data_IF_232685717417
#
_entry.id   IF_232685717417
#
_cell.length_a   1.000
_cell.length_b   1.000
_cell.length_c   1.000
_cell.angle_alpha   90.00
_cell.angle_beta   90.00
_cell.angle_gamma   90.00
#
_symmetry.space_group_name_H-M   'P 1'
#
loop_
_entity.id
_entity.type
_entity.pdbx_description
1 polymer ?
#
# COMPACT_ATOMS: atom_id res chain seq x y z
N UNK A 1 -23.37 -0.55 -19.75
CA UNK A 1 -21.53 -0.78 -18.85
C UNK A 1 -21.24 -1.25 -19.95
N UNK A 2 -20.00 -0.70 -20.61
CA UNK A 2 -19.31 -1.25 -21.56
C UNK A 2 -17.57 -1.15 -21.43
N UNK A 3 -16.88 -2.12 -21.52
CA UNK A 3 -15.75 -2.19 -21.27
C UNK A 3 -14.62 -2.34 -22.35
N UNK A 4 -14.97 -2.24 -23.51
CA UNK A 4 -14.58 -2.71 -24.58
C UNK A 4 -13.15 -1.82 -24.95
N UNK A 5 -12.97 -0.52 -24.63
CA UNK A 5 -12.29 0.29 -24.84
C UNK A 5 -10.72 -0.49 -23.79
N UNK A 6 -11.39 -0.62 -22.32
CA UNK A 6 -10.89 -0.84 -21.30
C UNK A 6 -10.04 -2.83 -21.90
N UNK A 7 -10.81 -3.37 -22.69
CA UNK A 7 -10.04 -4.85 -23.05
C UNK A 7 -9.17 -4.51 -23.49
N UNK A 8 -9.43 -3.32 -25.03
CA UNK A 8 -8.45 -3.14 -25.78
C UNK A 8 -7.07 -2.65 -25.45
N UNK A 9 -7.44 -1.86 -24.27
CA UNK A 9 -5.99 -1.71 -23.53
C UNK A 9 -5.65 -2.69 -22.89
N UNK A 10 -6.19 -3.18 -21.94
CA UNK A 10 -5.61 -4.58 -21.26
C UNK A 10 -5.08 -5.47 -22.25
N UNK A 11 -4.99 -5.61 -23.53
CA UNK A 11 -4.55 -6.55 -24.40
C UNK A 11 -3.44 -6.02 -24.54
N UNK A 12 -3.07 -4.89 -24.77
CA UNK A 12 -1.48 -4.47 -25.80
C UNK A 12 -0.68 -4.28 -24.47
N UNK A 13 -0.72 -4.26 -23.47
CA UNK A 13 -0.36 -4.40 -21.96
C UNK A 13 0.77 -4.90 -22.38
N UNK A 14 0.91 -6.13 -23.02
CA UNK A 14 2.04 -7.20 -22.18
C UNK A 14 3.01 -6.81 -23.48
N UNK A 15 2.89 -6.30 -25.19
CA UNK A 15 3.53 -5.72 -25.81
C UNK A 15 3.73 -4.42 -25.39
N UNK A 16 3.50 -3.92 -24.23
CA UNK A 16 4.11 -2.89 -23.65
C UNK A 16 5.23 -2.82 -22.11
N UNK A 17 5.51 -3.86 -22.15
CA UNK A 17 6.14 -4.30 -21.50
C UNK A 17 5.46 -4.45 -19.77
N UNK A 18 4.11 -4.76 -20.22
CA UNK A 18 3.95 -5.24 -18.77
C UNK A 18 3.40 -7.06 -18.89
N UNK A 19 4.33 -7.91 -18.55
CA UNK A 19 4.41 -9.20 -18.69
C UNK A 19 2.91 -10.18 -18.36
N UNK A 20 2.39 -9.52 -17.33
CA UNK A 20 0.93 -9.88 -16.73
C UNK A 20 0.25 -8.85 -16.44
N UNK A 21 -0.98 -9.17 -16.28
CA UNK A 21 -1.84 -7.90 -15.96
C UNK A 21 -3.54 -8.97 -15.57
N UNK A 22 -3.97 -8.59 -14.51
CA UNK A 22 -4.85 -8.59 -14.27
C UNK A 22 -5.53 -7.48 -13.59
N UNK A 23 -6.91 -7.40 -13.79
CA UNK A 23 -7.81 -6.47 -13.47
C UNK A 23 -9.10 -6.65 -12.98
N UNK A 24 -9.46 -6.59 -12.00
CA UNK A 24 -10.94 -6.84 -11.07
C UNK A 24 -11.72 -5.45 -10.89
N UNK A 25 -13.21 -5.42 -11.33
CA UNK A 25 -13.52 -4.06 -10.97
C UNK A 25 -14.87 -4.36 -10.27
N UNK A 26 -15.25 -4.03 -8.98
CA UNK A 26 -16.32 -4.46 -8.62
C UNK A 26 -17.05 -2.77 -8.06
N UNK A 27 -18.51 -3.32 -8.52
CA UNK A 27 -19.37 -2.38 -8.24
C UNK A 27 -20.62 -2.63 -7.77
N UNK A 28 -21.03 -2.08 -6.56
CA UNK A 28 -22.03 -2.72 -5.44
C UNK A 28 -21.97 -3.76 -5.00
N UNK A 29 -20.46 -4.54 -4.74
CA UNK A 29 -20.45 -5.91 -4.35
C UNK A 29 -20.68 -6.39 -5.32
N UNK A 30 -20.73 -6.51 -6.58
CA UNK A 30 -20.69 -7.66 -7.92
C UNK A 30 -20.10 -7.15 -8.23
N UNK A 31 -18.91 -8.03 -9.10
CA UNK A 31 -17.94 -8.26 -10.38
C UNK A 31 -18.08 -7.99 -11.48
N UNK A 32 -18.06 -6.52 -12.09
CA UNK A 32 -18.37 -6.18 -13.14
C UNK A 32 -17.64 -6.43 -14.28
N UNK A 33 -15.82 -6.62 -14.03
CA UNK A 33 -15.09 -6.84 -14.87
C UNK A 33 -13.87 -7.49 -14.18
N UNK A 34 -13.16 -8.68 -14.88
CA UNK A 34 -12.25 -9.39 -14.25
C UNK A 34 -11.63 -9.69 -15.54
N UNK A 35 -10.62 -9.81 -16.09
CA UNK A 35 -9.83 -10.06 -16.99
C UNK A 35 -8.42 -10.23 -16.78
N UNK A 36 -7.50 -11.11 -17.16
CA UNK A 36 -6.21 -11.87 -17.10
C UNK A 36 -5.65 -11.83 -18.29
N UNK A 37 -4.78 -10.97 -18.70
CA UNK A 37 -3.93 -10.93 -20.19
C UNK A 37 -2.44 -10.90 -19.62
N UNK A 38 -1.82 -11.88 -20.51
CA UNK A 38 -0.36 -11.70 -20.46
C UNK A 38 0.43 -13.72 -20.00
N UNK A 39 1.35 -13.06 -19.62
CA UNK A 39 2.17 -14.28 -18.71
C UNK A 39 2.98 -14.44 -17.43
N UNK A 40 2.20 -15.01 -16.68
CA UNK A 40 2.81 -15.29 -15.61
C UNK A 40 4.40 -15.93 -15.20
N UNK A 41 4.68 -16.43 -16.02
CA UNK A 41 6.16 -16.95 -16.58
C UNK A 41 6.62 -16.83 -17.91
N UNK A 42 7.26 -15.27 -18.10
CA UNK A 42 7.55 -15.47 -20.04
C UNK A 42 8.28 -16.26 -20.80
N UNK A 43 9.66 -16.72 -19.92
CA UNK A 43 10.60 -17.47 -20.26
C UNK A 43 10.02 -19.18 -21.24
N UNK A 44 9.35 -19.37 -19.72
CA UNK A 44 8.14 -20.70 -19.81
C UNK A 44 6.89 -20.48 -20.67
N UNK A 45 6.59 -19.24 -20.87
CA UNK A 45 4.47 -19.00 -21.65
C UNK A 45 3.51 -19.44 -20.69
N UNK A 46 4.22 -19.31 -19.32
CA UNK A 46 2.65 -20.02 -18.78
C UNK A 46 1.98 -19.02 -18.29
N UNK A 47 0.74 -19.39 -18.93
CA UNK A 47 -0.31 -18.08 -18.95
C UNK A 47 -0.56 -17.50 -17.79
N UNK A 48 -0.67 -16.17 -17.49
CA UNK A 48 -1.34 -15.67 -16.63
C UNK A 48 -2.98 -16.17 -15.90
N UNK A 49 -3.06 -16.20 -14.72
CA UNK A 49 -4.27 -16.96 -14.23
C UNK A 49 -4.67 -16.36 -13.14
N UNK A 50 -5.86 -16.34 -12.79
CA UNK A 50 -6.87 -15.96 -11.75
C UNK A 50 -6.02 -16.43 -10.08
N UNK A 51 -5.74 -17.44 -10.42
CA UNK A 51 -5.50 -18.10 -8.98
C UNK A 51 -3.55 -17.72 -9.13
N UNK A 52 -3.04 -17.19 -9.89
CA UNK A 52 -1.74 -16.35 -9.77
C UNK A 52 -1.28 -15.55 -8.50
N UNK A 53 -0.43 -15.97 -7.74
CA UNK A 53 -0.17 -15.19 -6.26
C UNK A 53 0.95 -13.93 -6.71
N UNK A 54 0.70 -12.64 -5.83
CA UNK A 54 1.38 -11.56 -5.97
C UNK A 54 1.88 -10.78 -5.08
N UNK A 55 3.08 -10.81 -4.97
CA UNK A 55 4.12 -9.47 -4.16
C UNK A 55 3.37 -8.78 -4.20
N UNK A 56 2.43 -7.87 -3.37
CA UNK A 56 1.75 -6.77 -3.37
C UNK A 56 2.65 -5.28 -2.66
N UNK A 57 4.06 -5.82 -2.34
CA UNK A 57 4.48 -4.46 -2.14
C UNK A 57 3.78 -3.60 -0.99
N UNK A 58 3.15 -2.29 -2.20
CA UNK A 58 2.98 -1.15 -0.55
C UNK A 58 1.60 -0.89 -0.85
N UNK A 59 0.71 -1.83 -1.48
CA UNK A 59 -1.03 -1.81 -1.62
C UNK A 59 -0.70 -2.41 -0.38
N UNK A 60 0.48 -2.93 0.77
CA UNK A 60 0.05 -3.66 1.98
C UNK A 60 -0.34 -2.49 2.63
N UNK A 61 0.12 -0.88 2.77
CA UNK A 61 0.32 -0.10 3.55
C UNK A 61 -1.83 0.68 3.43
N UNK A 62 -2.39 -0.37 2.75
CA UNK A 62 -3.49 0.18 2.60
C UNK A 62 -4.47 -0.78 3.58
N UNK A 63 -3.72 -1.66 3.57
CA UNK A 63 -4.40 -2.61 4.59
C UNK A 63 -3.81 -2.59 5.71
N UNK A 64 -2.57 -2.15 6.35
CA UNK A 64 -2.20 -1.69 7.35
C UNK A 64 -2.88 -0.92 8.27
N UNK A 65 -2.87 0.60 7.29
CA UNK A 65 -3.60 1.66 8.03
C UNK A 65 -5.42 1.53 8.25
N UNK A 66 -6.26 0.12 7.38
CA UNK A 66 -7.04 0.02 8.03
C UNK A 66 -7.79 -1.16 9.45
N UNK A 67 -6.14 -2.01 9.72
CA UNK A 67 -5.90 -2.91 10.79
C UNK A 67 -5.99 -1.51 11.78
N UNK A 68 -4.85 -0.36 11.93
CA UNK A 68 -4.94 0.52 12.66
C UNK A 68 -5.93 1.26 12.55
N UNK A 69 -7.08 1.71 11.62
CA UNK A 69 -8.22 2.66 11.95
C UNK A 69 -9.24 1.73 12.63
N UNK A 70 -9.09 0.27 13.16
CA UNK A 70 -9.88 -0.34 13.13
C UNK A 70 -9.90 -0.36 15.00
N UNK A 71 -8.58 -0.09 15.56
CA UNK A 71 -7.94 0.09 16.62
C UNK A 71 -8.23 1.85 17.01
N UNK A 72 -8.16 2.77 16.25
CA UNK A 72 -8.91 3.97 16.47
C UNK A 72 -10.47 3.93 17.16
N UNK A 73 -11.00 3.43 16.16
CA UNK A 73 -12.57 2.82 16.12
C UNK A 73 -12.88 2.24 17.72
N UNK A 74 -11.90 1.26 18.20
CA UNK A 74 -11.91 0.69 19.43
C UNK A 74 -11.35 1.59 20.51
N UNK A 75 -11.28 2.57 20.57
CA UNK A 75 -10.01 3.61 21.31
C UNK A 75 -9.48 3.14 21.83
N UNK A 76 -8.68 2.35 21.01
CA UNK A 76 -7.52 1.82 21.78
C UNK A 76 -5.90 2.44 21.09
N UNK A 77 -6.02 2.96 20.21
CA UNK A 77 -5.08 4.26 19.33
C UNK A 77 -5.87 5.67 19.53
N UNK A 78 -5.25 6.73 19.63
CA UNK A 78 -5.77 7.48 18.84
C UNK A 78 -4.59 8.37 17.71
N UNK A 79 -5.60 8.93 16.80
CA UNK A 79 -4.33 9.63 16.11
C UNK A 79 -3.31 10.82 16.44
N UNK A 80 -3.23 11.15 17.21
CA UNK A 80 -2.60 11.85 18.02
C UNK A 80 -1.99 11.21 19.40
N UNK A 81 -1.57 10.18 19.22
CA UNK A 81 -0.87 9.68 20.34
C UNK A 81 0.49 9.67 20.10
N UNK A 82 1.42 9.95 20.78
CA UNK A 82 3.20 9.60 20.90
C UNK A 82 3.14 8.11 20.26
N UNK A 83 3.80 7.85 19.06
CA UNK A 83 4.41 6.60 18.83
C UNK A 83 5.01 5.99 20.00
N UNK A 84 6.10 6.85 20.94
CA UNK A 84 6.67 6.20 21.99
C UNK A 84 5.75 5.93 23.35
N UNK A 85 4.41 6.08 23.19
CA UNK A 85 3.09 5.57 24.12
C UNK A 85 3.20 3.72 24.03
N UNK A 86 3.51 3.28 22.20
CA UNK A 86 3.51 1.75 22.15
C UNK A 86 4.76 1.17 21.96
N UNK A 87 5.96 2.45 21.41
CA UNK A 87 7.06 2.05 21.35
C UNK A 87 8.14 2.83 22.02
N UNK A 88 8.72 2.60 23.00
CA UNK A 88 9.10 3.45 23.97
C UNK A 88 10.48 3.79 23.20
N UNK A 89 11.50 2.85 22.20
CA UNK A 89 12.28 3.11 21.58
C UNK A 89 12.65 4.66 20.69
N UNK A 90 10.96 4.96 20.32
CA UNK A 90 10.88 6.19 19.86
C UNK A 90 10.57 7.53 20.84
N UNK A 91 11.11 7.39 22.20
CA UNK A 91 11.05 8.80 22.79
C UNK A 91 12.10 9.24 22.96
N UNK A 92 13.09 9.00 22.26
CA UNK A 92 14.51 9.71 22.05
C UNK A 92 15.10 9.93 20.45
N UNK A 93 14.09 10.19 19.74
CA UNK A 93 14.35 10.71 18.31
C UNK A 93 15.58 11.88 18.01
N UNK A 94 16.08 11.22 17.10
CA UNK A 94 17.45 12.23 16.80
C UNK A 94 16.99 12.85 15.38
N UNK A 95 17.62 13.65 15.02
CA UNK A 95 16.94 14.80 13.70
C UNK A 95 18.83 15.20 12.87
N UNK A 96 18.80 14.47 11.83
CA UNK A 96 20.03 15.61 11.25
C UNK A 96 19.65 16.39 9.87
N UNK A 97 20.40 17.44 10.81
CA UNK A 97 20.37 18.63 9.86
C UNK A 97 20.80 18.43 8.13
N UNK A 98 19.87 18.58 7.13
CA UNK A 98 20.31 18.34 5.74
C UNK A 98 21.42 18.85 4.96
N UNK A 99 21.78 20.48 5.91
CA UNK A 99 22.48 21.24 5.18
C UNK A 99 24.15 20.99 5.84
N UNK A 100 24.55 21.19 7.38
CA UNK A 100 25.14 20.79 8.31
C UNK A 100 26.15 19.82 8.52
N UNK A 101 24.83 18.84 8.34
CA UNK A 101 25.05 17.34 8.81
C UNK A 101 25.26 16.81 10.54
N UNK A 102 24.87 18.05 11.15
CA UNK A 102 24.90 17.94 12.98
C UNK A 102 23.87 17.21 13.19
N UNK A 103 23.47 16.34 14.32
CA UNK A 103 22.76 15.44 14.87
C UNK A 103 21.78 16.34 16.23
N UNK A 104 20.87 16.30 16.35
CA UNK A 104 20.15 16.77 17.48
C UNK A 104 19.06 16.17 18.37
N UNK A 105 18.61 16.40 19.36
CA UNK A 105 17.33 15.58 19.55
C UNK A 105 16.31 16.37 18.87
N UNK A 106 15.45 15.22 18.34
CA UNK A 106 13.94 15.81 17.55
C UNK A 106 13.32 16.50 18.76
N UNK A 107 13.25 17.86 18.09
CA UNK A 107 11.97 19.05 19.10
C UNK A 107 10.23 18.43 18.74
N UNK A 108 10.07 17.80 17.84
CA UNK A 108 8.87 17.32 17.41
C UNK A 108 8.41 15.86 18.25
N UNK A 109 7.21 15.77 18.62
CA UNK A 109 6.97 14.27 19.16
C UNK A 109 6.43 14.21 17.93
N UNK A 110 6.88 12.36 17.32
CA UNK A 110 6.17 11.51 16.59
C UNK A 110 5.70 10.85 17.13
N UNK A 111 4.06 11.18 16.08
CA UNK A 111 2.30 11.17 16.42
C UNK A 111 2.59 9.99 15.51
N UNK A 112 1.32 8.93 15.77
CA UNK A 112 0.78 7.69 14.66
C UNK A 112 0.45 8.97 13.64
N UNK A 113 -0.04 9.68 13.79
CA UNK A 113 -0.89 10.69 12.71
C UNK A 113 0.56 10.86 11.78
N UNK A 114 1.59 11.06 12.15
CA UNK A 114 3.06 11.64 11.08
C UNK A 114 3.09 9.95 10.73
N UNK A 115 3.36 8.48 11.44
CA UNK A 115 3.29 7.25 10.48
C UNK A 115 2.38 7.28 9.45
N UNK A 116 0.98 7.82 9.74
CA UNK A 116 -0.27 7.27 8.56
C UNK A 116 0.14 8.42 7.29
N UNK A 117 0.95 9.75 7.79
CA UNK A 117 1.13 10.89 6.79
C UNK A 117 2.07 10.45 5.84
N UNK A 118 3.41 9.69 5.99
CA UNK A 118 4.90 9.51 5.77
C UNK A 118 5.46 10.96 6.36
N UNK A 119 5.56 11.57 7.30
CA UNK A 119 5.31 12.65 7.95
C UNK A 119 6.60 12.13 9.03
N UNK A 120 7.02 11.19 9.32
CA UNK A 120 7.69 10.65 10.34
C UNK A 120 9.20 10.97 10.17
N UNK A 121 10.25 11.56 8.85
CA UNK A 121 11.29 11.92 8.89
C UNK A 121 11.77 10.38 8.55
N UNK A 122 11.70 9.14 8.67
CA UNK A 122 12.43 7.97 7.92
C UNK A 122 12.57 7.70 6.54
N UNK A 123 13.27 6.99 6.51
CA UNK A 123 13.69 6.58 5.34
C UNK A 123 13.34 5.08 4.63
N UNK A 124 13.71 4.48 3.53
CA UNK A 124 13.92 2.91 3.13
C UNK A 124 15.20 2.12 3.33
N UNK A 125 16.29 3.13 4.09
CA UNK A 125 17.70 2.08 4.63
C UNK A 125 17.21 1.00 5.52
N UNK A 126 16.88 0.02 4.13
CA UNK A 126 16.70 -1.50 4.93
C UNK A 126 18.29 -2.14 5.60
N UNK A 127 19.03 -1.37 4.95
CA UNK A 127 20.79 -1.60 5.38
C UNK A 127 21.50 -1.32 6.37
N UNK A 128 20.78 -0.32 7.18
CA UNK A 128 20.92 0.26 8.35
C UNK A 128 21.60 -0.54 9.52
N UNK A 129 22.62 -0.48 10.39
CA UNK A 129 23.54 -1.32 10.78
C UNK A 129 23.04 -1.82 12.10
N UNK A 130 21.91 -0.87 12.57
CA UNK A 130 20.86 -1.60 13.61
C UNK A 130 19.69 -2.33 13.61
N UNK A 131 19.48 -2.04 12.05
CA UNK A 131 18.32 -3.28 11.41
C UNK A 131 18.95 -4.35 10.54
N UNK A 132 20.08 -4.35 10.10
CA UNK A 132 20.84 -5.18 10.02
C UNK A 132 21.34 -6.12 11.28
N UNK A 133 21.56 -5.86 12.28
CA UNK A 133 21.75 -6.34 13.34
C UNK A 133 20.93 -7.38 14.21
N UNK A 134 19.59 -6.67 14.24
CA UNK A 134 18.47 -7.03 14.22
C UNK A 134 17.99 -8.60 13.63
N UNK A 135 18.35 -8.35 12.61
CA UNK A 135 18.07 -9.45 11.49
C UNK A 135 18.86 -10.70 11.62
N UNK A 136 20.20 -10.09 11.76
CA UNK A 136 21.29 -10.94 12.37
C UNK A 136 21.03 -11.77 13.41
N UNK A 137 20.56 -11.01 14.54
CA UNK A 137 19.69 -11.74 15.68
C UNK A 137 18.68 -12.69 15.49
N UNK A 138 18.10 -12.70 14.48
CA UNK A 138 16.84 -13.48 13.94
C UNK A 138 15.36 -12.53 15.27
N UNK A 139 15.27 -11.11 15.25
CA UNK A 139 14.73 -10.31 15.61
C UNK A 139 13.03 -10.82 14.51
N UNK A 140 12.20 -10.37 15.04
CA UNK A 140 10.86 -9.93 14.49
C UNK A 140 10.21 -8.95 14.10
N UNK A 141 8.91 -8.52 14.12
CA UNK A 141 8.78 -6.83 13.39
C UNK A 141 8.76 -6.03 14.62
N UNK A 142 8.48 -6.12 15.99
CA UNK A 142 9.28 -5.41 16.87
C UNK A 142 10.73 -5.23 16.85
N UNK A 143 11.51 -6.08 17.26
CA UNK A 143 13.07 -5.73 17.07
C UNK A 143 13.93 -5.20 15.95
N UNK A 144 13.52 -5.49 14.94
CA UNK A 144 13.92 -4.58 13.42
C UNK A 144 13.03 -3.20 13.41
N UNK A 145 11.89 -3.25 13.97
CA UNK A 145 11.04 -1.70 14.01
C UNK A 145 11.44 -1.06 15.15
N UNK A 146 12.15 -1.56 16.83
CA UNK A 146 12.87 -0.78 17.75
C UNK A 146 13.88 -0.37 16.57
N UNK A 147 14.56 -1.49 16.25
CA UNK A 147 16.41 -0.49 15.56
C UNK A 147 16.27 0.60 14.57
N UNK A 148 14.70 0.75 13.91
CA UNK A 148 14.53 1.70 12.98
C UNK A 148 14.52 3.35 13.76
N UNK A 149 14.47 3.15 15.05
CA UNK A 149 14.75 4.22 16.12
C UNK A 149 15.97 5.19 15.94
N UNK A 150 17.10 3.86 16.11
CA UNK A 150 18.45 4.46 16.37
C UNK A 150 19.01 5.63 15.49
N UNK A 151 18.27 4.86 13.82
CA UNK A 151 18.46 6.41 12.64
C UNK A 151 17.90 7.76 12.88
N UNK A 152 18.84 8.74 13.25
CA UNK A 152 18.66 9.75 12.65
C UNK A 152 17.44 10.32 11.84
N UNK A 153 16.34 10.83 11.86
CA UNK A 153 15.47 11.15 11.09
C UNK A 153 16.14 12.66 9.97
N UNK A 154 15.41 12.43 9.04
CA UNK A 154 15.35 12.84 7.82
C UNK A 154 15.07 14.52 8.29
N UNK A 155 13.82 14.93 8.99
CA UNK A 155 13.57 16.11 9.49
C UNK A 155 12.74 16.18 10.68
N UNK A 156 12.39 16.76 11.31
CA UNK A 156 11.26 16.87 12.40
C UNK A 156 9.74 16.31 11.86
N UNK A 157 9.27 15.09 12.79
CA UNK A 157 8.03 14.88 12.77
C UNK A 157 7.33 16.06 12.18
N UNK A 158 6.30 15.65 11.33
CA UNK A 158 5.22 16.46 10.79
C UNK A 158 5.83 17.53 9.58
N UNK A 159 7.06 17.96 9.88
CA UNK A 159 7.65 19.04 8.89
C UNK A 159 7.71 18.97 7.47
N UNK A 160 7.54 17.75 7.21
CA UNK A 160 8.03 17.61 5.35
C UNK A 160 7.26 15.99 5.13
N UNK A 161 7.38 15.42 3.75
CA UNK A 161 6.68 14.25 3.72
C UNK A 161 7.96 13.38 3.00
N UNK A 162 7.80 11.95 3.59
CA UNK A 162 8.86 10.85 2.90
C UNK A 162 8.78 10.10 2.67
N UNK A 163 8.27 9.19 1.69
CA UNK A 163 8.01 8.00 1.65
C UNK A 163 8.60 7.18 2.39
N UNK A 164 8.31 6.19 2.98
CA UNK A 164 9.16 5.43 4.05
C UNK A 164 9.02 4.30 4.83
N UNK A 165 9.54 4.17 5.87
CA UNK A 165 9.30 3.03 6.82
C UNK A 165 8.33 2.95 7.64
N UNK A 166 7.65 3.97 8.06
CA UNK A 166 5.86 4.58 8.73
C UNK A 166 5.77 3.56 9.06
N UNK A 167 4.77 2.66 7.84
CA UNK A 167 4.16 1.52 8.17
C UNK A 167 4.49 0.16 8.39
N UNK A 168 5.62 0.21 8.44
CA UNK A 168 6.24 -0.91 9.22
C UNK A 168 6.24 -0.93 10.80
N UNK A 169 6.39 1.06 11.21
CA UNK A 169 6.09 1.28 12.75
C UNK A 169 4.94 1.31 12.76
N UNK A 170 3.85 1.63 12.29
CA UNK A 170 2.73 1.58 12.48
C UNK A 170 2.02 0.61 12.59
N UNK A 171 2.71 -0.51 11.81
CA UNK A 171 1.91 -2.34 12.19
C UNK A 171 2.65 -2.72 13.44
N UNK A 172 3.95 -2.83 13.88
CA UNK A 172 4.07 -2.51 15.31
C UNK A 172 3.68 -1.75 16.29
N UNK A 173 3.18 -0.53 16.12
CA UNK A 173 1.79 0.04 17.27
C UNK A 173 1.37 -0.80 16.80
N UNK A 174 0.50 -1.30 15.77
CA UNK A 174 -0.98 -2.36 15.74
C UNK A 174 -0.60 -3.29 16.41
N UNK A 175 0.48 -4.11 16.82
CA UNK A 175 0.70 -5.26 17.16
C UNK A 175 0.71 -4.97 18.68
N UNK A 176 1.02 -3.98 19.27
CA UNK A 176 1.19 -3.53 21.17
C UNK A 176 -0.03 -3.34 21.44
N UNK A 177 -0.79 -2.48 20.73
CA UNK A 177 -2.30 -2.21 20.61
C UNK A 177 -3.26 -3.01 20.58
N UNK A 178 -3.34 -3.98 19.81
CA UNK A 178 -3.80 -5.18 19.57
C UNK A 178 -3.68 -6.67 20.85
N UNK A 179 -1.94 -6.54 21.15
CA UNK A 179 -1.34 -7.24 22.03
C UNK A 179 -1.84 -8.91 20.90
N UNK A 180 -1.55 -8.59 20.11
CA UNK A 180 -1.78 -9.81 18.66
C UNK A 180 -0.53 -9.75 18.46
N UNK A 181 0.84 -10.76 17.00
CA UNK A 181 1.05 -10.08 16.14
C UNK A 181 0.20 -9.99 14.92
N UNK A 182 1.27 -8.73 14.01
CA UNK A 182 0.59 -8.12 12.89
C UNK A 182 -0.30 -9.31 12.23
N UNK A 183 0.35 -10.16 11.75
CA UNK A 183 -0.28 -11.33 11.16
C UNK A 183 -1.70 -12.07 11.28
N UNK A 184 -1.97 -12.05 12.64
CA UNK A 184 -2.78 -12.45 13.75
C UNK A 184 -4.01 -11.30 14.29
N UNK A 185 -3.66 -10.66 13.85
CA UNK A 185 -4.42 -9.13 13.92
C UNK A 185 -5.23 -9.31 12.67
N UNK A 186 -4.70 -8.83 11.69
CA UNK A 186 -4.80 -9.10 9.86
C UNK A 186 -6.35 -10.41 9.44
N UNK A 187 -5.49 -11.76 10.27
CA UNK A 187 -6.41 -12.68 10.23
C UNK A 187 -7.76 -12.52 10.77
N UNK A 188 -7.82 -12.08 11.93
CA UNK A 188 -8.79 -11.88 13.00
C UNK A 188 -9.94 -10.75 12.40
N UNK A 189 -9.26 -9.54 11.78
CA UNK A 189 -10.49 -8.53 11.99
C UNK A 189 -10.68 -8.77 9.71
N UNK A 190 -9.74 -8.84 9.24
CA UNK A 190 -9.64 -9.48 8.04
C UNK A 190 -9.74 -10.20 7.02
N UNK A 191 -9.06 -11.25 7.29
CA UNK A 191 -8.83 -12.50 6.70
C UNK A 191 -9.60 -13.45 6.38
N UNK A 192 -10.02 -13.88 7.85
CA UNK A 192 -11.31 -14.87 8.38
C UNK A 192 -12.65 -13.99 8.34
N UNK A 193 -12.61 -12.97 8.61
CA UNK A 193 -13.91 -12.44 7.97
C UNK A 193 -14.68 -12.37 6.99
N UNK A 194 -13.52 -12.04 6.01
CA UNK A 194 -13.83 -11.65 4.52
C UNK A 194 -13.30 -12.86 3.81
N UNK A 195 -13.31 -14.17 4.41
CA UNK A 195 -13.18 -14.88 3.69
C UNK A 195 -11.85 -15.22 2.58
N UNK A 196 -11.09 -14.66 3.13
CA UNK A 196 -9.80 -14.61 2.20
C UNK A 196 -8.83 -15.57 2.63
N UNK A 197 -8.17 -16.59 1.55
CA UNK A 197 -7.56 -17.59 1.63
C UNK A 197 -6.29 -17.82 1.21
N UNK A 198 -6.02 -16.90 -0.09
CA UNK A 198 -4.91 -16.40 -1.06
C UNK A 198 -4.12 -15.10 -0.36
N UNK A 199 -3.98 -14.84 0.68
CA UNK A 199 -3.38 -13.42 1.27
C UNK A 199 -2.73 -13.97 2.60
N UNK A 200 -1.39 -13.51 2.44
CA UNK A 200 -0.54 -13.33 3.84
C UNK A 200 0.99 -12.71 3.68
N UNK A 201 1.80 -13.33 4.41
CA UNK A 201 3.57 -12.41 4.82
C UNK A 201 4.15 -13.71 4.29
N UNK A 202 3.75 -15.08 4.85
CA UNK A 202 4.86 -15.99 4.16
C UNK A 202 3.85 -17.28 3.32
N UNK A 203 4.36 -17.64 2.20
CA UNK A 203 3.49 -18.14 1.80
C UNK A 203 3.76 -19.98 1.76
N UNK A 204 2.77 -20.87 1.89
CA UNK A 204 2.79 -22.01 2.08
C UNK A 204 3.99 -22.64 0.67
N UNK A 205 4.42 -24.04 0.50
CA UNK A 205 5.23 -24.65 -0.21
C UNK A 205 4.12 -24.62 -1.42
N UNK A 206 2.87 -24.56 -1.49
CA UNK A 206 2.18 -25.28 -2.13
C UNK A 206 1.62 -23.57 -3.25
N UNK A 207 1.47 -22.81 -2.03
CA UNK A 207 1.23 -21.49 -2.63
C UNK A 207 2.44 -20.65 -3.78
N UNK A 208 3.92 -20.99 -2.63
CA UNK A 208 4.92 -20.72 -3.73
C UNK A 208 4.95 -21.05 -5.30
N UNK A 209 4.52 -22.06 -5.51
CA UNK A 209 3.98 -22.35 -6.89
C UNK A 209 3.45 -22.16 -7.90
N UNK A 210 2.62 -20.79 -7.32
CA UNK A 210 1.28 -20.12 -7.87
C UNK A 210 2.08 -18.49 -8.10
N UNK A 211 2.92 -18.59 -7.71
CA UNK A 211 3.35 -17.02 -8.05
C UNK A 211 3.80 -16.66 -9.44
N UNK A 212 3.18 -15.31 -9.85
CA UNK A 212 3.38 -14.92 -11.06
C UNK A 212 5.02 -14.25 -10.62
N UNK A 213 5.81 -14.77 -11.68
CA UNK A 213 7.30 -13.94 -12.04
C UNK A 213 7.55 -12.32 -12.06
N UNK A 214 8.11 -11.96 -11.16
CA UNK A 214 8.47 -10.44 -10.96
C UNK A 214 9.28 -10.27 -11.63
N UNK A 215 9.21 -9.43 -12.59
CA UNK A 215 9.99 -8.51 -13.58
C UNK A 215 11.06 -7.32 -13.33
N UNK A 216 11.66 -6.82 -13.84
CA UNK A 216 12.21 -5.68 -13.73
C UNK A 216 12.34 -4.90 -15.03
N UNK A 217 11.64 -3.89 -15.72
CA UNK A 217 12.07 -3.17 -17.13
C UNK A 217 12.42 -1.77 -16.93
N UNK A 218 13.70 -1.75 -17.94
CA UNK A 218 14.74 -0.89 -18.35
C UNK A 218 13.64 0.09 -18.72
N UNK A 219 13.63 1.29 -18.21
CA UNK A 219 12.65 2.42 -19.39
C UNK A 219 13.71 2.95 -20.16
N UNK A 220 15.03 2.98 -20.74
CA UNK A 220 16.05 3.34 -21.64
C UNK A 220 16.06 2.18 -22.39
N UNK A 221 16.13 1.50 -22.17
CA UNK A 221 16.02 -0.33 -23.33
C UNK A 221 15.05 -0.44 -23.18
N UNK A 222 14.39 -1.03 -23.02
CA UNK A 222 12.69 -1.52 -22.94
C UNK A 222 12.65 -2.92 -22.31
N UNK A 223 13.84 -2.88 -22.02
CA UNK A 223 13.88 -4.88 -21.76
C UNK A 223 13.19 -5.38 -20.35
N UNK A 224 13.05 -6.34 -20.76
CA UNK A 224 12.66 -7.18 -19.16
C UNK A 224 13.84 -8.19 -18.95
N UNK A 225 13.82 -8.03 -17.74
CA UNK A 225 14.52 -9.03 -16.98
C UNK A 225 13.39 -9.96 -15.86
N UNK A 226 13.76 -11.04 -15.22
CA UNK A 226 13.23 -11.79 -14.46
C UNK A 226 14.08 -11.02 -12.94
N UNK A 227 13.48 -10.65 -11.92
CA UNK A 227 13.82 -10.42 -10.77
C UNK A 227 14.01 -11.23 -10.25
N UNK A 228 14.85 -11.85 -8.87
CA UNK A 228 14.58 -12.97 -7.96
C UNK A 228 13.29 -12.89 -7.54
N UNK A 229 12.59 -13.90 -7.15
CA UNK A 229 11.34 -13.71 -6.68
C UNK A 229 11.00 -13.54 -5.37
N UNK A 230 12.01 -13.28 -4.62
CA UNK A 230 11.56 -12.91 -3.80
C UNK A 230 11.34 -11.59 -2.94
N UNK A 231 10.32 -11.07 -1.98
CA UNK A 231 10.53 -9.80 -1.83
C UNK A 231 11.20 -9.19 -0.81
N UNK A 232 12.06 -8.00 -0.99
CA UNK A 232 12.92 -8.10 -0.61
C UNK A 232 12.85 -7.13 0.84
N UNK A 233 11.70 -6.52 1.00
CA UNK A 233 10.94 -6.30 2.20
C UNK A 233 10.74 -7.50 3.08
N UNK A 234 10.66 -8.81 3.19
CA UNK A 234 11.22 -10.00 4.10
C UNK A 234 12.67 -10.03 4.27
N UNK A 235 12.66 -9.17 5.69
CA UNK A 235 13.82 -9.20 5.94
C UNK A 235 14.25 -9.86 7.56
N UNK A 236 12.95 -11.07 7.22
CA UNK A 236 13.27 -12.26 8.39
C UNK A 236 12.35 -13.07 8.59
N UNK A 237 12.42 -14.34 8.61
CA UNK A 237 11.08 -15.21 9.38
C UNK A 237 9.77 -14.38 10.02
N UNK A 238 10.36 -13.65 10.68
CA UNK A 238 9.35 -13.51 11.92
C UNK A 238 9.06 -12.03 11.33
N UNK A 239 9.55 -11.57 10.63
CA UNK A 239 9.71 -9.99 10.24
C UNK A 239 7.66 -9.71 9.27
N UNK A 240 7.12 -9.27 9.38
CA UNK A 240 5.92 -8.83 9.31
C UNK A 240 5.56 -7.49 8.31
N UNK A 241 6.25 -7.39 7.17
CA UNK A 241 6.31 -5.37 6.56
C UNK A 241 5.30 -4.84 6.44
N UNK A 242 4.69 -4.09 7.34
CA UNK A 242 3.17 -3.63 7.01
C UNK A 242 3.43 -2.89 6.34
N UNK A 243 4.57 -2.14 5.59
CA UNK A 243 4.42 -1.07 4.40
C UNK A 243 5.17 -2.23 2.97
N UNK A 244 5.25 -3.29 3.05
CA UNK A 244 5.31 -4.20 1.38
C UNK A 244 5.46 -5.95 1.85
N UNK A 245 5.03 -6.74 2.94
CA UNK A 245 4.95 -7.89 2.96
C UNK A 245 4.45 -8.87 2.59
N UNK A 246 2.91 -8.32 2.46
CA UNK A 246 1.74 -9.23 1.84
C UNK A 246 1.82 -9.51 0.59
N UNK A 247 1.37 -10.83 -0.13
CA UNK A 247 0.68 -11.83 -0.97
C UNK A 247 -0.34 -11.80 -0.83
N UNK A 248 -1.02 -11.83 -2.26
CA UNK A 248 -2.29 -11.77 -2.88
C UNK A 248 -2.92 -12.44 -3.76
N UNK A 249 -3.70 -13.05 -4.29
CA UNK A 249 -4.65 -12.97 -5.33
C UNK A 249 -4.71 -11.75 -5.42
N UNK A 250 -5.48 -11.06 -6.91
CA UNK A 250 -5.76 -10.30 -7.18
C UNK A 250 -7.46 -10.24 -6.74
N UNK A 251 -8.27 -11.53 -6.61
CA UNK A 251 -9.37 -11.58 -6.22
C UNK A 251 -9.82 -11.47 -4.71
N UNK A 252 -9.02 -11.92 -4.29
CA UNK A 252 -8.75 -11.98 -2.46
C UNK A 252 -8.45 -10.80 -1.91
N UNK A 253 -7.54 -9.70 -2.78
CA UNK A 253 -7.62 -8.59 -2.02
C UNK A 253 -8.68 -7.70 -2.90
N UNK A 254 -9.18 -7.59 -3.54
CA UNK A 254 -10.94 -7.71 -4.26
C UNK A 254 -11.80 -7.55 -3.53
N UNK A 255 -12.02 -8.13 -2.53
CA UNK A 255 -13.13 -8.95 -1.67
C UNK A 255 -13.06 -7.45 -0.84
N UNK A 256 -11.61 -7.38 -0.28
CA UNK A 256 -10.89 -6.72 0.99
C UNK A 256 -11.58 -5.12 0.17
N UNK A 257 -11.05 -4.91 -0.49
CA UNK A 257 -11.46 -3.28 -1.05
C UNK A 257 -13.21 -3.07 -1.20
N UNK A 258 -13.74 -3.95 -1.76
CA UNK A 258 -15.32 -4.73 -2.05
C UNK A 258 -15.82 -3.69 -0.61
N UNK A 259 -15.32 -4.54 0.53
CA UNK A 259 -15.63 -4.42 1.92
C UNK A 259 -15.53 -3.23 2.14
N UNK A 260 -14.48 -2.37 1.78
CA UNK A 260 -14.51 -0.96 2.45
C UNK A 260 -15.76 0.01 1.45
N UNK A 261 -15.27 -0.12 -0.15
CA UNK A 261 -16.28 0.64 -0.75
C UNK A 261 -17.77 0.82 -0.51
N UNK A 262 -18.44 -0.80 -0.43
CA UNK A 262 -19.66 -0.83 0.26
C UNK A 262 -20.26 -0.69 1.96
N UNK A 263 -19.22 -0.42 2.18
CA UNK A 263 -19.25 -0.19 3.89
C UNK A 263 -19.34 -1.54 4.54
N UNK A 264 -19.43 -2.59 4.07
CA UNK A 264 -19.62 -4.03 4.52
C UNK A 264 -19.77 -5.09 3.29
N UNK A 265 -18.78 -6.55 3.63
CA UNK A 265 -18.99 -7.12 2.79
C UNK A 265 -20.15 -8.23 2.62
N UNK A 266 -20.06 -8.95 1.28
CA UNK A 266 -21.24 -10.25 0.93
C UNK A 266 -21.46 -10.54 2.23
N UNK A 267 -21.32 -11.26 3.23
CA UNK A 267 -21.58 -11.90 4.27
C UNK A 267 -22.39 -11.23 5.40
N UNK A 268 -22.08 -9.52 5.42
CA UNK A 268 -22.94 -8.69 6.05
C UNK A 268 -21.85 -8.36 7.09
N UNK A 269 -20.63 -8.45 7.07
CA UNK A 269 -19.43 -8.24 7.88
C UNK A 269 -18.74 -6.75 7.58
N UNK A 270 -19.24 -5.94 8.88
CA UNK A 270 -18.35 -4.54 8.64
C UNK A 270 -17.12 -4.16 9.44
N UNK A 271 -16.01 -4.05 7.99
CA UNK A 271 -14.86 -3.82 8.89
C UNK A 271 -14.82 -2.62 9.40
N UNK A 272 -15.16 -1.43 9.11
CA UNK A 272 -14.75 0.14 9.57
C UNK A 272 -16.50 0.20 9.85
N UNK A 273 -16.75 1.13 10.38
CA UNK A 273 -18.11 2.11 10.21
C UNK A 273 -18.51 2.59 9.40
N UNK A 274 -19.32 3.05 8.96
CA UNK A 274 -19.13 4.42 7.89
C UNK A 274 -18.37 5.87 7.79
N UNK A 275 -18.83 5.48 9.29
CA UNK A 275 -17.96 7.41 9.68
C UNK A 275 -16.45 7.12 10.03
N UNK A 276 -15.70 6.02 9.98
CA UNK A 276 -14.35 5.68 9.76
C UNK A 276 -14.01 5.50 8.41
N UNK A 277 -14.82 5.31 7.67
CA UNK A 277 -14.27 5.32 6.07
C UNK A 277 -14.38 6.84 5.64
N UNK A 278 -15.74 7.35 5.95
CA UNK A 278 -15.90 8.67 5.98
C UNK A 278 -14.34 9.93 6.33
N UNK A 279 -14.31 9.73 7.52
CA UNK A 279 -12.55 10.31 7.59
C UNK A 279 -11.74 9.60 7.49
N UNK A 280 -11.33 8.39 6.45
CA UNK A 280 -10.72 7.86 5.41
C UNK A 280 -10.69 8.92 4.15
N UNK A 281 -11.71 8.90 4.02
CA UNK A 281 -11.83 9.62 2.41
C UNK A 281 -11.96 10.92 2.05
N UNK A 282 -12.17 11.34 3.78
CA UNK A 282 -11.87 13.07 3.74
C UNK A 282 -10.95 14.15 4.55
N UNK A 283 -9.94 13.12 5.36
CA UNK A 283 -8.62 13.57 5.92
C UNK A 283 -7.41 13.75 4.79
N UNK A 284 -7.30 14.86 4.45
CA UNK A 284 -5.65 15.35 4.33
C UNK A 284 -4.87 15.54 6.00
N UNK A 285 -3.95 14.68 5.65
CA UNK A 285 -3.18 14.80 6.51
C UNK A 285 -1.61 15.85 6.28
N UNK A 286 -1.60 16.08 5.34
CA UNK A 286 -0.13 17.10 4.70
C UNK A 286 -0.60 18.54 5.45
N UNK A 287 0.83 18.70 6.31
CA UNK A 287 1.00 19.90 6.71
C UNK A 287 1.43 20.86 5.27
N UNK A 288 1.85 22.17 5.43
CA UNK A 288 2.43 22.76 4.29
C UNK A 288 3.48 22.36 3.93
N UNK A 289 4.54 22.32 5.10
CA UNK A 289 5.75 21.58 4.61
C UNK A 289 5.69 19.92 4.00
N UNK A 290 4.80 19.42 4.58
CA UNK A 290 4.37 18.03 3.95
C UNK A 290 4.08 18.00 2.67
N UNK A 291 3.30 19.14 2.51
CA UNK A 291 2.80 18.63 0.44
C UNK A 291 3.49 19.26 -0.13
N UNK A 292 4.90 20.55 0.03
CA UNK A 292 5.54 20.61 -0.35
C UNK A 292 6.25 19.48 -0.74
N UNK A 293 6.97 18.47 0.17
CA UNK A 293 7.78 17.48 0.21
C UNK A 293 6.96 16.43 -0.53
N UNK A 294 5.70 16.31 -0.31
CA UNK A 294 4.80 15.32 -1.23
C UNK A 294 4.92 15.88 -2.99
N UNK A 295 4.78 17.11 -3.45
CA UNK A 295 4.83 17.51 -4.44
C UNK A 295 6.47 17.43 -5.20
N UNK A 296 7.37 17.60 -4.33
CA UNK A 296 8.85 17.13 -4.46
C UNK A 296 8.86 16.07 -4.88
N UNK A 297 8.68 14.83 -4.19
CA UNK A 297 8.94 13.58 -4.75
C UNK A 297 7.97 13.41 -5.55
N UNK A 298 6.59 13.74 -6.07
CA UNK A 298 6.20 13.15 -6.99
C UNK A 298 5.60 14.39 -7.81
N UNK A 299 6.04 15.34 -8.64
CA UNK A 299 5.53 16.84 -9.09
C UNK A 299 4.57 16.79 -9.60
N UNK A 300 3.64 15.35 -10.57
CA UNK A 300 2.84 15.11 -11.27
C UNK A 300 1.71 13.92 -10.92
N UNK A 301 1.83 13.58 -9.65
CA UNK A 301 0.89 12.28 -9.06
C UNK A 301 -0.04 13.29 -8.40
N UNK A 302 -0.33 14.07 -8.30
CA UNK A 302 -1.24 14.63 -6.66
C UNK A 302 -1.99 16.09 -7.13
N UNK A 303 -2.17 16.07 -8.33
CA UNK A 303 -3.04 17.19 -8.63
C UNK A 303 -4.62 16.40 -8.32
N UNK A 304 -5.28 17.31 -7.29
CA UNK A 304 -6.14 17.50 -7.07
C UNK A 304 -6.47 16.19 -5.64
N UNK A 305 -5.40 15.64 -5.41
CA UNK A 305 -4.95 14.47 -4.18
C UNK A 305 -4.49 14.84 -3.65
N UNK A 306 -4.17 13.91 -2.31
CA UNK A 306 -3.76 14.48 -1.04
C UNK A 306 -3.13 13.23 -1.01
N UNK A 307 -2.37 13.42 0.65
CA UNK A 307 -1.88 12.09 1.20
C UNK A 307 -2.85 12.06 2.06
N UNK A 308 -3.53 11.04 2.74
CA UNK A 308 -4.28 10.84 3.75
C UNK A 308 -3.89 9.36 4.94
N UNK A 309 -5.14 9.54 5.79
CA UNK A 309 -5.07 8.28 6.60
C UNK A 309 -5.55 6.21 5.78
N UNK A 310 -5.07 6.43 4.93
CA UNK A 310 -5.01 5.43 3.65
C UNK A 310 -4.14 5.30 2.79
N UNK A 311 -3.02 6.46 2.34
CA UNK A 311 -2.47 6.74 1.04
C UNK A 311 -2.78 7.77 0.39
N UNK A 312 -3.20 7.65 -1.11
CA UNK A 312 -3.51 8.64 -1.43
C UNK A 312 -4.91 9.07 -1.71
N UNK A 313 -5.77 10.08 -1.67
CA UNK A 313 -6.90 10.57 -1.24
C UNK A 313 -7.38 11.22 -2.09
N UNK A 314 -8.17 11.42 -2.64
CA UNK A 314 -8.97 12.50 -4.03
C UNK A 314 -9.78 13.62 -3.30
N UNK A 315 -9.43 14.88 -3.09
CA UNK A 315 -9.64 15.83 -2.37
C UNK A 315 -10.57 17.15 -3.24
N UNK A 316 -10.17 17.13 -4.59
CA UNK A 316 -9.92 18.33 -5.13
C UNK A 316 -10.63 18.05 -6.73
N UNK A 317 -11.47 17.48 -7.18
CA UNK A 317 -12.22 16.98 -8.21
C UNK A 317 -11.53 18.02 -9.38
N UNK A 318 -11.49 19.43 -9.50
CA UNK A 318 -11.79 20.63 -10.15
C UNK A 318 -10.72 20.56 -10.83
N UNK A 319 -9.28 20.36 -10.09
CA UNK A 319 -8.30 20.34 -10.76
C UNK A 319 -7.12 18.63 -10.77
N UNK A 320 -8.05 17.61 -10.70
CA UNK A 320 -7.68 16.21 -10.99
C UNK A 320 -7.30 16.03 -12.18
N UNK A 321 -8.58 16.15 -13.02
CA UNK A 321 -8.83 15.60 -14.43
C UNK A 321 -8.71 14.28 -14.04
N UNK A 322 -9.07 13.80 -12.77
CA UNK A 322 -9.91 12.80 -12.76
C UNK A 322 -11.64 12.15 -12.61
N UNK A 323 -12.02 11.46 -13.15
CA UNK A 323 -13.50 10.72 -13.12
C UNK A 323 -13.87 10.46 -12.08
N UNK A 324 -13.00 9.93 -10.84
CA UNK A 324 -12.93 9.67 -9.64
C UNK A 324 -13.79 10.72 -8.62
N UNK A 325 -14.72 10.28 -7.94
CA UNK A 325 -15.36 11.82 -6.66
C UNK A 325 -13.97 11.54 -6.04
N UNK A 326 -14.91 12.91 -5.40
CA UNK A 326 -14.07 13.48 -4.07
C UNK A 326 -14.49 12.37 -3.47
N UNK A 327 -13.16 11.92 -2.50
CA UNK A 327 -13.42 10.48 -1.27
C UNK A 327 -12.97 9.65 -1.74
N UNK A 328 -12.53 9.06 -3.15
CA UNK A 328 -11.52 8.18 -3.30
C UNK A 328 -10.31 7.96 -2.86
N UNK A 329 -9.86 6.65 -2.44
CA UNK A 329 -8.66 6.65 -1.65
C UNK A 329 -8.10 5.26 -2.32
N UNK A 330 -6.66 5.24 -2.22
CA UNK A 330 -5.68 3.98 -2.19
C UNK A 330 -4.86 3.82 -2.11
N UNK A 331 -3.94 3.00 -2.98
CA UNK A 331 -2.69 3.30 -2.99
C UNK A 331 -2.01 2.14 -4.19
N UNK A 332 -0.76 1.90 -4.55
CA UNK A 332 0.22 0.91 -5.67
C UNK A 332 1.03 0.84 -4.89
N UNK A 333 1.66 -0.17 -5.79
CA UNK A 333 2.81 -1.53 -5.25
C UNK A 333 4.30 -1.09 -6.47
N UNK A 334 4.72 -1.51 -5.72
CA UNK A 334 6.48 -1.69 -6.14
C UNK A 334 6.39 -2.54 -7.76
N UNK A 335 5.73 -3.64 -7.87
CA UNK A 335 5.58 -3.97 -8.68
C UNK A 335 4.54 -3.71 -9.96
N UNK A 336 3.55 -2.54 -9.54
CA UNK A 336 3.24 -1.68 -10.37
C UNK A 336 1.54 -2.30 -10.00
N UNK A 337 1.25 -2.85 -9.05
CA UNK A 337 0.04 -3.10 -8.71
C UNK A 337 -0.42 -1.58 -8.08
N UNK A 338 -2.11 -1.33 -8.07
CA UNK A 338 -3.00 -1.04 -8.32
C UNK A 338 -4.14 -0.84 -7.09
N UNK A 339 -4.81 0.17 -6.42
CA UNK A 339 -5.79 0.19 -5.55
C UNK A 339 -6.76 1.00 -5.82
N UNK A 340 -8.03 1.22 -5.53
CA UNK A 340 -8.93 2.14 -5.86
C UNK A 340 -10.21 1.63 -4.70
N UNK A 341 -10.51 2.76 -4.12
CA UNK A 341 -11.69 2.45 -3.51
C UNK A 341 -12.77 3.67 -3.42
N UNK A 342 -13.42 3.18 -3.28
CA UNK A 342 -14.08 4.76 -3.99
C UNK A 342 -15.67 4.63 -3.24
N UNK A 343 -15.89 4.70 -2.19
CA UNK A 343 -17.13 4.69 -1.31
C UNK A 343 -18.50 5.20 -1.69
N UNK A 344 -18.10 6.36 -2.82
CA UNK A 344 -19.23 7.27 -3.31
C UNK A 344 -20.37 6.45 -4.34
N UNK A 345 -19.79 5.94 -5.19
CA UNK A 345 -20.45 4.84 -5.66
C UNK A 345 -20.02 3.57 -5.80
N UNK A 346 -19.70 2.97 -4.58
CA UNK A 346 -19.41 1.43 -3.75
C UNK A 346 -18.69 0.78 -4.87
N UNK A 347 -17.48 1.19 -5.39
CA UNK A 347 -16.84 0.90 -6.64
C UNK A 347 -15.32 0.32 -6.28
N UNK A 348 -14.75 -0.30 -6.34
CA UNK A 348 -13.18 -0.95 -6.32
C UNK A 348 -12.82 -1.29 -7.55
N UNK A 349 -11.18 -0.98 -7.35
CA UNK A 349 -10.49 -1.54 -8.78
C UNK A 349 -9.37 -2.53 -7.61
N UNK A 350 -9.15 -3.37 -8.65
CA UNK A 350 -7.66 -3.87 -7.60
C UNK A 350 -7.08 -4.25 -9.86
N UNK A 351 -6.10 -3.92 -9.41
CA UNK A 351 -5.11 -4.15 -10.64
C UNK A 351 -3.26 -4.35 -10.42
N UNK A 352 -3.68 -5.80 -10.46
CA UNK A 352 -2.32 -6.93 -10.28
C UNK A 352 -1.80 -6.53 -11.64
N UNK A 353 -0.26 -6.35 -11.45
CA UNK A 353 1.16 -6.73 -11.93
C UNK A 353 2.05 -7.01 -11.76
N UNK A 354 3.36 -7.42 -12.24
CA UNK A 354 4.38 -8.40 -11.70
C UNK A 354 5.89 -7.35 -12.69
N UNK A 355 5.81 -6.25 -12.70
CA UNK A 355 6.39 -5.37 -13.52
C UNK A 355 7.15 -4.31 -12.33
N UNK A 356 8.37 -4.65 -12.00
CA UNK A 356 9.13 -3.24 -10.89
C UNK A 356 9.78 -2.29 -12.14
N UNK A 357 9.91 -1.38 -11.52
CA UNK A 357 10.58 0.07 -12.23
C UNK A 357 10.43 0.49 -13.58
N UNK A 358 8.78 -0.16 -13.75
CA UNK A 358 7.79 0.24 -14.79
C UNK A 358 7.39 1.94 -14.73
N UNK A 359 7.84 2.64 -14.88
CA UNK A 359 7.41 4.51 -14.64
C UNK A 359 6.32 4.95 -15.15
N UNK A 360 5.85 4.49 -16.18
CA UNK A 360 4.87 4.38 -16.92
C UNK A 360 3.93 4.48 -16.25
N UNK A 361 3.97 2.56 -15.67
CA UNK A 361 2.95 2.32 -15.01
C UNK A 361 2.16 3.41 -13.69
N UNK A 362 3.17 4.11 -13.16
CA UNK A 362 2.49 5.47 -11.59
C UNK A 362 2.09 6.24 -12.44
N UNK A 363 2.31 6.96 -13.57
CA UNK A 363 1.84 7.80 -14.01
C UNK A 363 1.02 8.58 -15.40
N UNK A 364 1.13 6.74 -16.01
CA UNK A 364 0.21 7.33 -17.01
C UNK A 364 -0.95 5.90 -16.99
N UNK A 365 -0.21 4.27 -16.63
CA UNK A 365 -1.10 3.22 -16.63
C UNK A 365 -2.18 3.50 -15.69
N UNK A 366 -2.10 4.00 -14.69
CA UNK A 366 -3.15 3.14 -13.21
C UNK A 366 -3.83 4.32 -13.54
N UNK A 367 -3.64 6.31 -14.02
CA UNK A 367 -4.52 6.91 -13.69
C UNK A 367 -5.15 6.59 -15.05
N UNK A 368 -4.75 5.92 -16.56
CA UNK A 368 -5.97 5.60 -17.47
C UNK A 368 -6.76 4.41 -17.75
N UNK A 369 -6.04 3.53 -16.36
CA UNK A 369 -7.26 2.53 -15.92
C UNK A 369 -8.26 3.18 -15.29
N UNK A 370 -7.76 3.61 -14.48
CA UNK A 370 -9.35 4.52 -13.82
C UNK A 370 -10.03 5.18 -14.40
N UNK A 371 -10.07 6.36 -15.08
CA UNK A 371 -10.73 6.53 -16.13
C UNK A 371 -11.48 5.89 -17.40
N UNK A 372 -10.63 4.74 -18.12
CA UNK A 372 -11.29 3.58 -18.60
C UNK A 372 -12.49 3.05 -18.07
N UNK A 373 -11.82 2.69 -16.56
CA UNK A 373 -13.11 2.10 -15.41
C UNK A 373 -14.48 3.10 -15.65
N UNK A 374 -14.32 4.07 -14.88
CA UNK A 374 -15.58 5.04 -15.19
C UNK A 374 -16.25 5.82 -16.20
N UNK A 375 -15.45 5.68 -17.46
CA UNK A 375 -16.06 5.73 -18.91
C UNK A 375 -16.96 4.58 -18.82
N UNK A 376 -16.17 3.35 -18.84
CA UNK A 376 -16.91 1.50 -19.15
C UNK A 376 -18.28 1.64 -17.93
N UNK A 377 -18.28 2.16 -17.13
CA UNK A 377 -19.89 2.15 -16.31
C UNK A 377 -20.82 3.48 -16.84
N UNK A 378 -20.54 4.14 -16.99
CA UNK A 378 -21.52 5.35 -17.45
C UNK A 378 -21.94 5.21 -19.05
N UNK A 379 -21.18 4.25 -19.76
CA UNK A 379 -22.03 3.78 -21.57
C UNK A 379 -22.45 2.62 -21.38
#
# INVERSE_FOLDING_TARGET
MNFKELDQFMNQLPERGVPACELAVTLEGKTVYHEVVGYANVAEKRPAARSDLRWLFSCTKVMTCIAAMRLVEEGKIAISDPVSRYLPEYTHLKVKNKETGEITDARETLTVAHLFGMMGGMDYDLKAPGIQEAIAKGGGTREIVAAMAEKPLHFEPGTSFRYSLCHDVLAAVVEVASGMRFSEYLDKIIFTPLELTDIGFVPTAEQEKRFAETYKYDNITRELTLYSGKNEYWLAPEYESGGAGLFSTVTAYSKFLTALANGKADNGYVLLKPETIRMISETDLMTPGGRDGLHESWPSRFFGYSWGLCGRVHLDPTISFSAAPKGEFGWDGAACSYCLIDPVNRLSVMLGLNVRGYTYGYHMLHPHVRELVYAGLNS
#
